data_IF_007022200003
#
_entry.id   IF_007022200003
#
_cell.length_a   1.000
_cell.length_b   1.000
_cell.length_c   1.000
_cell.angle_alpha   90.00
_cell.angle_beta   90.00
_cell.angle_gamma   90.00
#
_symmetry.space_group_name_H-M   'P 1'
#
loop_
_entity.id
_entity.type
_entity.pdbx_description
1 polymer ?
#
# COMPACT_ATOMS: atom_id res chain seq x y z
N UNK A 1 -27.05 -3.78 -16.29
CA UNK A 1 -27.57 -3.80 -14.91
C UNK A 1 -26.54 -4.53 -14.34
N UNK A 2 -26.24 -5.51 -14.16
CA UNK A 2 -25.04 -6.04 -13.28
C UNK A 2 -23.86 -5.09 -12.86
N UNK A 3 -22.96 -4.67 -13.65
CA UNK A 3 -22.01 -3.80 -13.85
C UNK A 3 -22.27 -2.48 -12.65
N UNK A 4 -23.63 -1.97 -13.15
CA UNK A 4 -23.81 -0.70 -12.56
C UNK A 4 -24.14 -0.76 -10.95
N UNK A 5 -24.64 -2.29 -11.02
CA UNK A 5 -24.87 -2.32 -9.48
C UNK A 5 -23.57 -2.54 -8.56
N UNK A 6 -22.82 -3.68 -9.20
CA UNK A 6 -21.17 -3.65 -8.65
C UNK A 6 -20.58 -2.54 -7.99
N UNK A 7 -20.71 -1.54 -8.93
CA UNK A 7 -20.43 0.07 -9.12
C UNK A 7 -20.85 0.84 -7.77
N UNK A 8 -22.12 0.64 -8.00
CA UNK A 8 -23.00 1.47 -6.78
C UNK A 8 -22.74 0.60 -5.62
N UNK A 9 -22.29 -0.22 -5.65
CA UNK A 9 -21.95 -1.06 -3.77
C UNK A 9 -21.00 -1.18 -3.53
N UNK A 10 -19.81 -0.88 -4.72
CA UNK A 10 -18.32 -0.71 -4.41
C UNK A 10 -17.98 0.75 -3.82
N UNK A 11 -18.40 2.16 -4.73
CA UNK A 11 -18.73 3.14 -4.12
C UNK A 11 -19.39 3.38 -2.79
N UNK A 12 -20.32 2.89 -2.14
CA UNK A 12 -20.95 2.64 -1.04
C UNK A 12 -19.95 2.21 0.42
N UNK A 13 -19.36 0.95 -0.06
CA UNK A 13 -18.44 0.42 0.67
C UNK A 13 -17.37 1.45 0.93
N UNK A 14 -16.96 2.17 -0.30
CA UNK A 14 -15.53 3.12 -0.01
C UNK A 14 -15.70 4.36 0.82
N UNK A 15 -17.26 4.91 0.43
CA UNK A 15 -17.96 5.98 1.36
C UNK A 15 -17.66 5.59 3.17
N UNK A 16 -17.98 4.73 3.47
CA UNK A 16 -18.33 3.92 4.74
C UNK A 16 -17.17 3.87 4.92
N UNK A 17 -16.07 2.80 4.51
CA UNK A 17 -14.57 2.76 4.71
C UNK A 17 -14.21 4.00 4.92
N UNK A 18 -14.05 5.27 4.14
CA UNK A 18 -13.36 6.76 4.50
C UNK A 18 -13.88 6.59 5.65
N UNK A 19 -15.41 6.74 5.84
CA UNK A 19 -15.96 7.37 7.39
C UNK A 19 -15.45 6.69 8.29
N UNK A 20 -15.14 5.33 8.21
CA UNK A 20 -14.66 4.63 9.68
C UNK A 20 -13.35 5.18 9.89
N UNK A 21 -12.32 5.17 8.66
CA UNK A 21 -10.78 5.19 8.94
C UNK A 21 -10.77 6.85 9.56
N UNK A 22 -11.61 8.07 9.19
CA UNK A 22 -11.55 8.90 9.95
C UNK A 22 -11.30 9.93 9.37
N UNK A 23 -10.90 11.28 9.33
CA UNK A 23 -10.30 12.55 8.60
C UNK A 23 -8.61 12.17 8.04
N UNK A 24 -7.82 12.13 9.27
CA UNK A 24 -6.65 11.84 9.23
C UNK A 24 -6.03 11.06 8.87
N UNK A 25 -6.60 9.60 8.36
CA UNK A 25 -6.52 8.14 7.44
C UNK A 25 -6.51 8.51 5.87
N UNK A 26 -8.07 9.59 5.89
CA UNK A 26 -8.49 9.53 4.14
C UNK A 26 -7.50 11.10 4.03
N UNK A 27 -6.90 11.92 4.48
CA UNK A 27 -6.19 12.81 3.80
C UNK A 27 -4.91 12.05 3.84
N UNK A 28 -4.51 11.25 4.35
CA UNK A 28 -3.29 10.43 3.94
C UNK A 28 -3.57 9.24 2.85
N UNK A 29 -4.37 8.84 2.55
CA UNK A 29 -4.84 8.16 1.58
C UNK A 29 -4.56 9.18 0.42
N UNK A 30 -5.05 10.07 0.08
CA UNK A 30 -5.07 11.27 -0.65
C UNK A 30 -4.04 11.84 -1.21
N UNK A 31 -3.26 12.29 0.01
CA UNK A 31 -1.64 12.12 -0.40
C UNK A 31 -0.96 11.66 -1.12
N UNK A 32 -0.30 12.17 -2.37
CA UNK A 32 -0.01 11.37 -3.23
C UNK A 32 1.64 11.42 -2.70
N UNK A 33 2.08 11.93 -2.08
CA UNK A 33 3.53 11.42 -1.36
C UNK A 33 3.62 10.44 -0.13
N UNK A 34 2.44 10.04 0.44
CA UNK A 34 2.21 9.41 1.17
C UNK A 34 2.53 7.92 0.19
N UNK A 35 3.24 6.65 1.26
CA UNK A 35 3.56 5.37 0.72
C UNK A 35 2.62 4.33 1.81
N UNK A 36 2.73 4.75 3.03
CA UNK A 36 1.85 3.72 3.93
C UNK A 36 1.83 4.21 5.13
N UNK A 37 0.33 3.86 5.23
CA UNK A 37 -0.24 4.26 6.88
C UNK A 37 -0.09 3.29 7.64
N UNK A 38 0.25 3.27 8.81
CA UNK A 38 0.14 2.15 9.97
C UNK A 38 -0.61 2.42 11.30
N UNK A 39 -1.73 1.93 12.20
CA UNK A 39 -2.23 1.82 12.90
C UNK A 39 -1.64 0.96 14.14
N UNK A 40 -0.90 1.30 14.62
CA UNK A 40 0.14 0.44 15.65
C UNK A 40 -1.15 0.07 17.16
N UNK A 41 -0.70 -1.46 17.78
CA UNK A 41 -1.61 -1.40 18.68
C UNK A 41 -1.77 -0.21 19.99
N UNK A 42 -1.21 0.44 20.06
CA UNK A 42 -1.39 1.70 20.64
C UNK A 42 -1.80 2.37 20.32
N UNK A 43 -2.42 2.99 19.24
CA UNK A 43 -3.55 3.56 18.71
C UNK A 43 -3.17 4.35 18.05
N UNK A 44 -1.73 4.82 17.76
CA UNK A 44 -0.62 5.37 17.19
C UNK A 44 -0.42 5.36 15.39
N UNK A 45 -0.89 6.65 15.12
CA UNK A 45 -1.18 6.75 13.62
C UNK A 45 0.24 6.92 13.05
N UNK A 46 1.14 6.51 12.17
CA UNK A 46 2.24 6.35 11.77
C UNK A 46 2.06 6.39 10.17
N UNK A 47 2.76 7.49 9.56
CA UNK A 47 2.75 7.77 7.99
C UNK A 47 4.80 7.58 7.68
N UNK A 48 4.20 6.78 6.27
CA UNK A 48 5.70 6.67 5.79
C UNK A 48 5.57 7.68 4.04
N UNK A 49 6.21 8.62 4.63
CA UNK A 49 6.03 9.19 2.87
C UNK A 49 7.27 9.85 2.60
N UNK A 50 7.36 10.20 1.25
CA UNK A 50 8.34 10.08 0.38
C UNK A 50 9.39 10.99 0.41
N UNK A 51 10.47 11.13 0.65
CA UNK A 51 11.19 11.82 1.07
C UNK A 51 11.37 12.68 2.41
N UNK A 52 10.67 12.36 3.46
CA UNK A 52 10.60 12.35 4.64
C UNK A 52 10.87 11.06 5.67
N UNK A 53 10.35 10.17 4.71
CA UNK A 53 10.23 8.74 5.52
C UNK A 53 9.31 8.31 6.59
N UNK A 54 9.66 7.31 7.85
CA UNK A 54 8.31 7.13 8.92
C UNK A 54 8.36 8.30 9.45
N UNK A 55 7.47 8.87 10.21
CA UNK A 55 6.77 9.54 11.40
C UNK A 55 5.32 9.35 11.93
N UNK A 56 5.63 9.48 13.16
CA UNK A 56 4.58 9.84 14.21
C UNK A 56 3.66 11.02 13.94
N UNK A 57 2.41 10.94 13.87
CA UNK A 57 1.58 11.95 13.60
C UNK A 57 1.06 12.68 14.68
N UNK A 58 1.23 11.49 15.83
CA UNK A 58 0.75 12.36 17.18
C UNK A 58 -1.07 12.27 16.95
N UNK A 59 -1.02 11.58 16.28
CA UNK A 59 -2.75 11.12 15.93
C UNK A 59 -3.29 9.72 16.47
N UNK A 60 -4.20 9.29 17.03
CA UNK A 60 -4.54 8.29 17.50
C UNK A 60 -5.74 7.55 17.29
N UNK A 61 -5.57 6.50 16.93
CA UNK A 61 -7.31 5.44 16.77
C UNK A 61 -7.65 4.81 18.13
N UNK A 62 -9.03 4.82 18.86
CA UNK A 62 -9.47 4.00 19.52
C UNK A 62 -9.30 2.46 19.22
N UNK A 63 -9.31 1.45 20.25
CA UNK A 63 -9.15 0.06 19.47
C UNK A 63 -10.54 -0.18 18.94
N UNK A 64 -11.96 0.48 19.18
CA UNK A 64 -12.95 0.16 18.54
C UNK A 64 -12.93 0.72 17.09
N UNK A 65 -12.60 2.26 16.63
CA UNK A 65 -12.40 2.68 15.66
C UNK A 65 -11.77 1.89 14.69
N UNK A 66 -9.99 1.04 15.58
CA UNK A 66 -9.33 0.18 14.59
C UNK A 66 -10.16 -1.05 14.51
N UNK A 67 -10.78 -1.72 15.10
CA UNK A 67 -11.55 -3.12 15.18
C UNK A 67 -12.65 -2.41 14.12
N UNK A 68 -13.62 -1.47 13.42
CA UNK A 68 -14.76 -0.96 13.05
C UNK A 68 -13.57 -1.46 11.67
N UNK A 69 -12.60 -0.25 11.02
CA UNK A 69 -11.69 -0.49 9.90
C UNK A 69 -11.93 -1.99 9.91
N UNK A 70 -11.20 -2.71 10.21
CA UNK A 70 -10.36 -3.83 10.21
C UNK A 70 -11.68 -4.83 9.80
N UNK A 71 -12.81 -4.67 10.71
CA UNK A 71 -14.17 -5.49 10.40
C UNK A 71 -14.86 -5.25 9.07
N UNK A 72 -15.01 -3.32 8.88
CA UNK A 72 -15.12 -3.20 7.60
C UNK A 72 -14.45 -3.73 5.86
N UNK A 73 -12.98 -3.72 6.33
CA UNK A 73 -12.56 -4.72 5.37
C UNK A 73 -12.52 -5.78 4.98
N UNK A 74 -12.79 -6.57 5.94
CA UNK A 74 -13.12 -7.57 6.03
C UNK A 74 -14.33 -8.42 5.68
N UNK A 75 -15.39 -7.61 5.67
CA UNK A 75 -16.70 -7.83 5.53
C UNK A 75 -17.05 -7.12 3.72
N UNK A 76 -16.03 -6.11 3.14
CA UNK A 76 -15.71 -5.85 1.83
C UNK A 76 -15.42 -7.38 1.11
N UNK A 77 -14.58 -8.05 1.61
CA UNK A 77 -13.96 -9.52 0.63
C UNK A 77 -14.67 -10.74 0.75
N UNK A 78 -15.81 -10.58 2.25
CA UNK A 78 -16.57 -11.69 2.76
C UNK A 78 -16.09 -12.75 3.21
N UNK A 79 -14.95 -12.25 4.43
CA UNK A 79 -14.17 -12.73 5.19
C UNK A 79 -14.78 -12.36 6.34
N UNK A 80 -14.47 -13.12 7.20
CA UNK A 80 -15.09 -12.88 9.18
C UNK A 80 -13.29 -13.04 9.93
N UNK A 81 -13.49 -11.68 10.53
CA UNK A 81 -12.03 -11.22 11.48
C UNK A 81 -12.49 -12.09 12.57
N UNK A 82 -12.06 -13.40 13.36
CA UNK A 82 -12.04 -13.85 14.36
C UNK A 82 -11.20 -14.15 15.41
N UNK A 83 -11.05 -14.62 16.34
CA UNK A 83 -10.08 -15.01 17.65
C UNK A 83 -9.20 -16.01 16.92
N UNK A 84 -9.65 -17.21 16.06
CA UNK A 84 -9.35 -18.33 15.56
C UNK A 84 -8.54 -17.75 13.98
N UNK A 85 -9.30 -17.13 13.45
CA UNK A 85 -8.64 -15.98 12.00
C UNK A 85 -8.51 -14.96 12.07
N UNK A 86 -7.27 -13.99 13.02
CA UNK A 86 -7.44 -12.84 13.22
C UNK A 86 -6.76 -12.01 12.21
N UNK A 87 -6.43 -12.40 11.62
CA UNK A 87 -5.16 -11.73 9.94
C UNK A 87 -6.44 -11.43 9.03
N UNK A 88 -6.09 -10.53 8.23
CA UNK A 88 -7.31 -10.53 7.23
C UNK A 88 -5.96 -9.27 6.31
N UNK A 89 -5.78 -9.73 4.63
CA UNK A 89 -5.26 -9.37 3.96
C UNK A 89 -5.92 -8.95 2.84
N UNK A 90 -6.17 -7.91 2.56
CA UNK A 90 -7.36 -7.56 1.28
C UNK A 90 -6.59 -6.20 0.29
N UNK A 91 -7.34 -6.02 -0.68
CA UNK A 91 -7.07 -4.82 -1.38
C UNK A 91 -8.27 -3.98 -1.19
N UNK A 92 -7.88 -2.68 -0.72
CA UNK A 92 -9.18 -1.18 -0.29
C UNK A 92 -9.55 -1.53 -1.68
N UNK A 93 -11.14 -1.23 -2.11
CA UNK A 93 -12.33 -0.77 -2.81
C UNK A 93 -11.49 1.00 -3.52
N UNK A 94 -11.47 0.79 -4.58
CA UNK A 94 -10.87 2.03 -5.36
C UNK A 94 -10.19 2.05 -6.03
N UNK A 95 -8.81 2.30 -5.13
CA UNK A 95 -7.53 2.64 -6.25
C UNK A 95 -6.68 1.10 -6.21
N UNK A 96 -7.25 -0.13 -4.86
CA UNK A 96 -6.57 -1.03 -4.70
C UNK A 96 -5.39 -1.63 -4.00
N UNK A 97 -5.34 -0.24 -2.88
CA UNK A 97 -4.13 -0.36 -2.04
C UNK A 97 -4.15 -1.28 -1.18
N UNK A 98 -3.25 -1.89 -0.79
CA UNK A 98 -2.89 -3.25 -0.12
C UNK A 98 -2.79 -3.19 1.35
N UNK A 99 -4.04 -3.50 2.38
CA UNK A 99 -4.29 -3.32 3.18
C UNK A 99 -4.28 -4.81 4.37
N UNK A 100 -3.59 -4.58 5.34
CA UNK A 100 -3.19 -5.97 6.54
C UNK A 100 -3.90 -5.20 7.60
N UNK A 101 -4.42 -6.29 8.13
CA UNK A 101 -5.19 -5.64 9.37
C UNK A 101 -4.76 -6.72 10.57
N UNK A 102 -4.78 -6.93 11.81
CA UNK A 102 -4.47 -7.91 13.02
C UNK A 102 -5.52 -7.91 13.91
N UNK A 103 -5.92 -8.62 14.13
CA UNK A 103 -7.03 -8.32 15.49
C UNK A 103 -6.62 -9.22 16.79
N UNK A 104 -6.60 -8.81 17.89
CA UNK A 104 -6.42 -9.68 19.35
C UNK A 104 -6.97 -11.10 19.08
N UNK A 105 -6.46 -12.23 19.44
CA UNK A 105 -5.54 -12.30 20.46
C UNK A 105 -4.29 -12.31 19.94
N UNK A 106 -3.34 -12.29 18.76
CA UNK A 106 -2.43 -11.95 18.32
C UNK A 106 -1.56 -10.84 18.50
N UNK A 107 -2.04 -9.63 19.09
CA UNK A 107 -1.63 -8.60 19.38
C UNK A 107 -2.99 -7.85 20.20
N UNK A 108 -2.36 -7.14 21.49
CA UNK A 108 -2.91 -6.67 22.30
C UNK A 108 -4.11 -5.81 21.74
N UNK A 109 -3.90 -5.04 21.14
CA UNK A 109 -5.67 -4.03 20.08
C UNK A 109 -5.15 -4.25 18.90
N UNK A 110 -6.68 -3.90 18.12
CA UNK A 110 -6.57 -4.16 16.71
C UNK A 110 -5.31 -3.07 15.93
N UNK A 111 -4.67 -3.50 15.21
CA UNK A 111 -3.77 -2.69 14.05
C UNK A 111 -3.76 -2.95 12.78
N UNK A 112 -3.64 -2.10 11.89
CA UNK A 112 -3.80 -2.17 10.29
C UNK A 112 -2.60 -1.57 9.67
N UNK A 113 -1.81 -1.74 8.57
CA UNK A 113 -1.38 -0.99 7.67
C UNK A 113 -2.15 -0.92 6.42
N UNK A 114 -2.06 0.07 5.62
CA UNK A 114 -2.17 0.44 4.14
C UNK A 114 -1.16 0.49 3.48
N UNK A 115 -0.72 0.03 2.38
CA UNK A 115 0.48 0.05 1.26
C UNK A 115 -0.33 0.93 0.36
N UNK A 116 -0.10 2.06 -0.19
CA UNK A 116 -0.31 2.17 -1.47
C UNK A 116 0.49 2.13 -2.63
N UNK A 117 -0.03 1.74 -3.64
CA UNK A 117 0.43 1.51 -4.87
C UNK A 117 1.56 2.58 -5.06
N UNK A 118 2.91 2.06 -6.18
CA UNK A 118 3.62 3.15 -6.72
C UNK A 118 2.86 4.25 -7.03
N UNK A 119 3.30 5.45 -6.63
CA UNK A 119 2.41 6.79 -7.17
C UNK A 119 3.39 7.06 -8.01
N UNK A 120 4.95 6.80 -8.22
CA UNK A 120 5.60 7.75 -9.29
C UNK A 120 6.20 6.19 -10.24
N UNK A 121 5.88 6.74 -11.76
CA UNK A 121 6.26 5.97 -12.34
C UNK A 121 7.80 6.35 -12.55
N UNK A 122 9.50 5.72 -12.57
CA UNK A 122 10.30 6.28 -12.86
C UNK A 122 10.87 5.29 -13.73
N UNK A 123 11.72 6.21 -14.81
CA UNK A 123 12.36 6.12 -15.83
C UNK A 123 13.71 5.61 -15.84
N UNK A 124 14.17 4.85 -16.16
CA UNK A 124 16.10 5.04 -16.10
C UNK A 124 16.36 5.96 -16.24
N UNK A 125 15.90 7.13 -17.51
CA UNK A 125 16.09 7.92 -17.43
C UNK A 125 15.87 8.92 -16.04
N UNK A 126 14.98 9.42 -15.55
CA UNK A 126 14.79 9.48 -14.51
C UNK A 126 15.64 9.18 -13.15
N UNK A 127 16.29 7.89 -13.01
CA UNK A 127 17.33 7.34 -11.92
C UNK A 127 18.41 7.96 -12.25
N UNK A 128 18.97 8.26 -13.78
CA UNK A 128 20.08 9.15 -14.14
C UNK A 128 20.06 10.47 -13.96
N UNK A 129 18.79 10.78 -14.39
CA UNK A 129 19.01 12.55 -13.62
C UNK A 129 19.19 12.68 -12.18
N UNK A 130 18.46 11.83 -11.13
CA UNK A 130 18.52 11.69 -10.03
C UNK A 130 20.19 11.23 -9.25
N UNK A 131 21.25 11.07 -10.24
CA UNK A 131 22.43 10.58 -10.47
C UNK A 131 22.29 9.05 -9.47
N UNK A 132 21.28 8.11 -9.31
CA UNK A 132 20.77 6.94 -8.75
C UNK A 132 21.65 6.14 -9.52
N UNK A 133 21.86 6.17 -10.89
CA UNK A 133 22.24 5.36 -11.90
C UNK A 133 22.76 6.12 -12.96
N UNK A 134 24.06 5.94 -13.71
CA UNK A 134 25.21 6.27 -14.64
C UNK A 134 23.92 6.01 -15.74
N UNK A 135 24.43 6.59 -16.60
CA UNK A 135 24.10 5.99 -18.29
C UNK A 135 24.52 4.93 -18.55
N UNK A 136 25.81 4.44 -18.26
CA UNK A 136 26.25 3.28 -18.78
C UNK A 136 25.33 2.30 -18.24
N UNK A 137 25.43 2.34 -16.87
CA UNK A 137 24.71 1.37 -16.27
C UNK A 137 22.84 0.94 -16.67
N UNK A 138 22.14 2.11 -16.86
CA UNK A 138 20.77 2.43 -17.29
C UNK A 138 20.80 1.93 -18.91
N UNK A 139 21.84 2.11 -19.95
CA UNK A 139 22.12 1.27 -21.36
C UNK A 139 21.94 -0.82 -21.11
N UNK A 140 23.37 -1.02 -20.12
CA UNK A 140 23.45 -1.89 -19.64
C UNK A 140 21.99 -2.62 -19.33
N UNK A 141 21.41 -2.25 -18.61
CA UNK A 141 19.85 -2.46 -18.03
C UNK A 141 18.90 -2.79 -19.52
N UNK A 142 18.79 -1.76 -20.06
CA UNK A 142 18.35 -1.91 -21.42
C UNK A 142 18.67 -3.44 -22.39
N UNK A 143 19.83 -3.33 -22.05
CA UNK A 143 20.30 -4.46 -22.92
C UNK A 143 20.07 -5.68 -22.48
N UNK A 144 19.93 -6.08 -21.30
CA UNK A 144 20.19 -6.73 -20.42
C UNK A 144 18.57 -7.35 -20.75
N UNK A 145 17.87 -6.43 -20.83
CA UNK A 145 15.92 -6.61 -20.83
C UNK A 145 15.74 -7.45 -22.06
N UNK A 146 16.62 -6.43 -23.15
CA UNK A 146 15.93 -6.62 -24.65
C UNK A 146 16.38 -7.78 -24.86
N UNK A 147 17.55 -8.57 -24.53
CA UNK A 147 18.26 -9.55 -25.20
C UNK A 147 17.73 -10.78 -24.12
N UNK A 148 16.90 -10.35 -23.05
CA UNK A 148 15.92 -11.95 -22.12
C UNK A 148 16.57 -12.41 -21.06
N UNK A 149 18.02 -11.27 -20.93
CA UNK A 149 19.14 -12.08 -19.67
C UNK A 149 18.35 -12.43 -18.82
N UNK A 150 18.67 -12.97 -17.66
CA UNK A 150 18.33 -13.27 -16.10
C UNK A 150 18.83 -12.09 -15.12
N UNK A 151 18.10 -11.07 -14.75
CA UNK A 151 18.51 -10.26 -13.66
C UNK A 151 18.39 -10.10 -12.72
N UNK A 152 19.26 -10.39 -11.35
CA UNK A 152 19.08 -10.02 -10.33
C UNK A 152 19.13 -8.62 -9.77
N UNK A 153 17.98 -8.41 -8.85
CA UNK A 153 18.16 -6.94 -8.31
C UNK A 153 18.08 -7.47 -7.15
N UNK A 154 19.10 -6.95 -6.09
CA UNK A 154 19.34 -6.85 -4.43
C UNK A 154 19.30 -5.51 -4.37
N UNK A 155 19.34 -5.52 -2.69
CA UNK A 155 18.96 -4.25 -1.60
C UNK A 155 18.32 -4.31 -0.49
N UNK A 156 18.63 -3.51 0.46
CA UNK A 156 17.36 -3.29 1.83
C UNK A 156 16.62 -2.85 1.55
N UNK A 157 15.79 -2.81 2.80
CA UNK A 157 13.97 -2.52 2.57
C UNK A 157 14.68 -0.87 2.20
N UNK A 158 13.20 -0.78 1.43
CA UNK A 158 12.92 0.83 0.94
C UNK A 158 14.07 1.19 -0.13
N UNK A 159 15.17 0.21 -0.61
CA UNK A 159 16.41 0.98 -1.15
C UNK A 159 15.80 0.71 -2.90
N UNK A 160 14.44 0.68 -3.20
CA UNK A 160 13.76 1.21 -4.62
C UNK A 160 13.98 -0.12 -5.63
N UNK A 161 14.25 -1.61 -4.51
CA UNK A 161 14.03 -2.89 -5.70
C UNK A 161 13.17 -2.99 -6.28
N UNK A 162 11.97 -2.67 -6.17
CA UNK A 162 10.51 -2.96 -6.82
C UNK A 162 10.41 -1.97 -7.59
N UNK A 163 10.47 -0.62 -7.57
CA UNK A 163 10.33 0.25 -8.22
C UNK A 163 11.29 0.17 -9.44
N UNK A 164 12.55 0.21 -9.41
CA UNK A 164 13.45 -0.58 -10.20
C UNK A 164 13.04 -1.90 -11.66
N UNK A 165 12.38 -2.64 -10.98
CA UNK A 165 12.17 -3.54 -11.41
C UNK A 165 11.03 -3.60 -12.19
N UNK A 166 10.09 -2.69 -11.46
CA UNK A 166 8.40 -2.53 -12.89
C UNK A 166 9.36 -1.55 -13.75
N UNK A 167 9.68 -1.46 -14.17
CA UNK A 167 9.51 -0.45 -15.16
C UNK A 167 11.10 -0.83 -16.15
N UNK A 168 11.95 -1.80 -15.88
CA UNK A 168 12.73 -2.10 -16.61
C UNK A 168 12.38 -3.57 -17.20
N UNK A 169 11.14 -4.12 -16.58
CA UNK A 169 10.98 -5.21 -17.80
C UNK A 169 8.93 -4.92 -18.01
N UNK A 170 8.91 -5.37 -19.12
CA UNK A 170 7.31 -5.47 -19.34
C UNK A 170 6.60 -6.68 -18.35
N UNK A 171 5.37 -6.44 -17.88
CA UNK A 171 4.84 -7.22 -17.39
C UNK A 171 4.71 -8.04 -18.08
N UNK A 172 4.54 -9.36 -16.99
CA UNK A 172 3.74 -10.43 -18.20
C UNK A 172 2.19 -11.09 -18.10
N UNK A 173 1.82 -9.78 -17.41
CA UNK A 173 0.51 -9.43 -17.09
C UNK A 173 -0.29 -8.46 -18.31
N UNK A 174 0.17 -7.64 -19.25
CA UNK A 174 -0.08 -6.71 -19.95
C UNK A 174 -0.19 -7.06 -21.30
#
# INVERSE_FOLDING_TARGET
MLEQQETITSERTLAMLRTAMGVHITEALDDPKVIEIMVNPDGHLWLDKLGVGRFDTDKRLTPDEGERVVRLVASHINQDVTAKSPIISAELPGNGERFEGVMPPVVTAPCFSIRKGAVAVFTLTDYVKAGTMTHEQADGLRYSVSSRQNILIVGGTSSGKTTCLLYTSPSPRD
#
